data_IF_924281166767
#
_entry.id   IF_924281166767
#
_cell.length_a   1.000
_cell.length_b   1.000
_cell.length_c   1.000
_cell.angle_alpha   90.00
_cell.angle_beta   90.00
_cell.angle_gamma   90.00
#
_symmetry.space_group_name_H-M   'P 1'
#
loop_
_entity.id
_entity.type
_entity.pdbx_description
1 polymer ?
#
# COMPACT_ATOMS: atom_id res chain seq x y z
N UNK A 1 28.13 8.29 -24.68
CA UNK A 1 27.56 8.56 -23.80
C UNK A 1 26.10 8.19 -24.19
N UNK A 2 25.43 6.95 -23.36
CA UNK A 2 24.42 6.05 -23.97
C UNK A 2 23.61 7.06 -23.66
N UNK A 3 22.22 7.68 -24.08
CA UNK A 3 21.54 8.26 -23.62
C UNK A 3 20.59 7.43 -23.29
N UNK A 4 20.40 7.19 -22.14
CA UNK A 4 19.61 6.32 -21.20
C UNK A 4 17.88 6.48 -21.05
N UNK A 5 17.76 6.05 -22.33
CA UNK A 5 16.03 6.76 -22.29
C UNK A 5 15.50 6.43 -20.87
N UNK A 6 14.32 7.41 -20.57
CA UNK A 6 14.12 7.13 -18.96
C UNK A 6 12.73 6.28 -19.63
N UNK A 7 12.15 5.32 -18.40
CA UNK A 7 11.70 4.12 -18.70
C UNK A 7 9.84 4.74 -19.33
N UNK A 8 9.23 4.28 -19.80
CA UNK A 8 7.60 5.09 -19.82
C UNK A 8 7.09 4.45 -18.77
N UNK A 9 6.43 6.38 -18.38
CA UNK A 9 5.46 5.95 -16.77
C UNK A 9 4.22 4.70 -17.21
N UNK A 10 4.07 3.80 -16.23
CA UNK A 10 3.07 3.21 -15.97
C UNK A 10 1.36 3.82 -16.29
N UNK A 11 0.52 3.24 -16.40
CA UNK A 11 -0.77 4.14 -17.13
C UNK A 11 -1.53 4.69 -15.70
N UNK A 12 -1.55 3.80 -14.53
CA UNK A 12 -2.22 4.11 -13.67
C UNK A 12 -1.21 5.16 -12.72
N UNK A 13 -0.08 5.17 -12.99
CA UNK A 13 1.05 5.88 -12.03
C UNK A 13 0.55 7.47 -13.20
N UNK A 14 0.51 7.49 -14.25
CA UNK A 14 0.61 8.49 -15.18
C UNK A 14 -1.08 8.93 -15.17
N UNK A 15 -1.91 8.48 -14.81
CA UNK A 15 -3.18 8.64 -14.54
C UNK A 15 -3.37 9.31 -12.96
N UNK A 16 -2.77 8.78 -12.37
CA UNK A 16 -2.29 9.39 -10.39
C UNK A 16 -1.64 10.82 -10.64
N UNK A 17 -0.49 10.89 -11.86
CA UNK A 17 0.17 12.41 -12.07
C UNK A 17 -0.89 13.22 -12.59
N UNK A 18 -1.84 12.78 -13.01
CA UNK A 18 -2.87 13.79 -13.83
C UNK A 18 -2.06 13.94 -15.33
N UNK A 19 -1.22 13.10 -15.59
CA UNK A 19 0.15 13.69 -16.81
C UNK A 19 -0.28 12.44 -18.04
N UNK A 20 -1.48 11.53 -17.69
CA UNK A 20 -1.97 10.42 -18.87
C UNK A 20 -3.28 11.65 -19.58
N UNK A 21 -2.65 11.37 -21.32
CA UNK A 21 -3.75 11.98 -21.74
C UNK A 21 -5.06 11.72 -21.01
N UNK A 22 -5.89 12.27 -20.37
CA UNK A 22 -7.61 11.72 -20.29
C UNK A 22 -8.33 12.32 -21.26
N UNK A 23 -9.19 11.64 -21.60
CA UNK A 23 -10.31 11.81 -22.73
C UNK A 23 -11.14 13.46 -22.61
N UNK A 24 -10.13 14.20 -21.98
CA UNK A 24 -10.83 15.84 -21.61
C UNK A 24 -11.14 16.58 -22.99
N UNK A 25 -12.01 17.25 -23.30
CA UNK A 25 -12.37 18.20 -24.24
C UNK A 25 -13.85 17.87 -24.77
N UNK A 26 -14.63 18.52 -23.84
CA UNK A 26 -15.89 18.64 -23.89
C UNK A 26 -17.22 18.90 -22.88
N UNK A 27 -17.94 19.48 -22.88
CA UNK A 27 -18.81 19.76 -21.64
C UNK A 27 -19.66 18.28 -20.96
N UNK A 28 -19.43 18.78 -19.33
CA UNK A 28 -19.88 17.73 -18.63
C UNK A 28 -20.12 16.31 -18.83
N UNK A 29 -19.28 15.13 -19.15
CA UNK A 29 -19.78 13.97 -19.10
C UNK A 29 -20.01 13.27 -17.82
N UNK A 30 -21.47 12.48 -18.07
CA UNK A 30 -21.38 12.01 -16.85
C UNK A 30 -20.14 11.23 -15.89
N UNK A 31 -19.37 10.61 -16.82
CA UNK A 31 -18.62 9.51 -16.31
C UNK A 31 -17.15 10.31 -16.17
N UNK A 32 -15.88 9.89 -15.29
CA UNK A 32 -14.78 10.32 -15.07
C UNK A 32 -14.25 9.29 -14.33
N UNK A 33 -12.40 9.70 -14.20
CA UNK A 33 -11.28 8.35 -13.50
C UNK A 33 -11.73 8.67 -12.36
N UNK A 34 -12.30 10.40 -11.08
CA UNK A 34 -12.55 10.22 -10.18
C UNK A 34 -13.74 9.64 -9.72
N UNK A 35 -14.96 9.78 -10.90
CA UNK A 35 -16.12 9.07 -10.17
C UNK A 35 -15.88 7.62 -10.41
N UNK A 36 -15.27 6.79 -11.04
CA UNK A 36 -14.70 5.52 -10.80
C UNK A 36 -14.40 5.07 -9.99
N UNK A 37 -13.49 5.84 -9.16
CA UNK A 37 -12.79 5.49 -8.23
C UNK A 37 -13.10 5.69 -7.11
N UNK A 38 -14.06 6.63 -6.62
CA UNK A 38 -14.91 7.27 -5.61
C UNK A 38 -16.42 5.59 -5.42
N UNK A 39 -16.89 5.61 -6.57
CA UNK A 39 -17.68 4.38 -6.60
C UNK A 39 -16.94 2.99 -6.08
N UNK A 40 -15.81 3.00 -6.41
CA UNK A 40 -15.25 1.56 -6.46
C UNK A 40 -14.36 2.23 -4.38
N UNK A 41 -13.69 3.27 -4.17
CA UNK A 41 -13.75 2.81 -2.96
C UNK A 41 -14.89 2.87 -2.23
N UNK A 42 -16.00 3.36 -2.19
CA UNK A 42 -17.33 3.28 -1.83
C UNK A 42 -17.69 1.41 -1.49
N UNK A 43 -17.97 0.67 -2.72
CA UNK A 43 -17.46 -0.48 -2.98
C UNK A 43 -16.65 -1.72 -1.98
N UNK A 44 -15.44 -1.23 -1.73
CA UNK A 44 -14.26 -1.56 -1.15
C UNK A 44 -14.95 -1.37 0.39
N UNK A 45 -15.16 -0.21 0.81
CA UNK A 45 -15.51 0.09 2.09
C UNK A 45 -16.95 -0.81 2.67
N UNK A 46 -17.91 -0.42 1.86
CA UNK A 46 -19.12 -1.48 2.24
C UNK A 46 -18.70 -3.16 2.56
N UNK A 47 -18.12 -3.43 1.11
CA UNK A 47 -18.26 -4.71 0.45
C UNK A 47 -17.02 -5.58 1.06
N UNK A 48 -15.40 -5.06 0.96
CA UNK A 48 -14.36 -5.19 1.05
C UNK A 48 -13.86 -5.73 -0.39
N UNK A 49 -12.31 -5.84 -0.63
CA UNK A 49 -12.34 -4.95 -1.91
C UNK A 49 -12.00 -6.85 -2.56
N UNK A 50 -12.37 -7.60 -1.94
CA UNK A 50 -13.20 -8.74 -2.98
C UNK A 50 -14.47 -8.77 -3.91
N UNK A 51 -14.90 -7.88 -3.46
CA UNK A 51 -16.37 -7.13 -4.37
C UNK A 51 -15.93 -6.27 -5.53
N UNK A 52 -14.77 -5.54 -5.44
CA UNK A 52 -14.34 -5.25 -6.12
C UNK A 52 -13.78 -5.07 -7.75
N UNK A 53 -14.84 -5.38 -8.73
CA UNK A 53 -14.50 -5.74 -9.91
C UNK A 53 -15.20 -4.48 -11.14
N UNK A 54 -14.43 -4.55 -12.31
CA UNK A 54 -15.13 -3.94 -13.27
C UNK A 54 -16.32 -3.63 -13.56
N UNK A 55 -16.75 -4.90 -13.58
CA UNK A 55 -18.48 -5.00 -13.49
C UNK A 55 -19.16 -4.62 -12.42
N UNK A 56 -18.82 -4.50 -10.92
CA UNK A 56 -19.68 -4.01 -9.98
C UNK A 56 -18.86 -2.90 -10.28
N UNK A 57 -18.17 -2.21 -10.08
CA UNK A 57 -18.45 -0.37 -10.46
C UNK A 57 -18.53 0.15 -11.48
N UNK A 58 -18.91 -0.57 -13.15
CA UNK A 58 -19.88 -0.24 -13.89
C UNK A 58 -21.32 -0.31 -13.17
N UNK A 59 -21.63 -1.49 -12.21
CA UNK A 59 -23.19 -1.18 -12.33
C UNK A 59 -23.50 -0.41 -11.18
N UNK A 60 -22.80 0.09 -10.00
CA UNK A 60 -22.70 0.86 -9.28
C UNK A 60 -23.10 2.30 -9.98
N UNK A 61 -22.03 2.45 -10.89
CA UNK A 61 -22.32 3.55 -11.63
C UNK A 61 -23.26 4.05 -12.73
N UNK A 62 -24.41 2.98 -13.03
CA UNK A 62 -25.33 2.78 -14.35
C UNK A 62 -24.87 2.58 -15.49
N UNK A 63 -23.43 2.52 -15.86
CA UNK A 63 -22.63 2.21 -16.71
C UNK A 63 -22.27 0.31 -16.93
N UNK A 64 -22.21 0.30 -18.41
CA UNK A 64 -21.37 -0.71 -18.97
C UNK A 64 -19.96 -1.20 -18.25
N UNK A 65 -19.27 -2.28 -18.08
CA UNK A 65 -18.00 -2.25 -18.10
C UNK A 65 -17.15 -1.84 -19.36
N UNK A 66 -17.32 -2.29 -20.42
CA UNK A 66 -16.55 -1.52 -21.30
C UNK A 66 -16.86 -0.11 -21.37
N UNK A 67 -17.21 0.44 -20.74
CA UNK A 67 -17.71 1.70 -20.67
C UNK A 67 -16.39 2.75 -19.28
N UNK A 68 -15.79 1.59 -18.53
CA UNK A 68 -14.90 2.29 -17.70
C UNK A 68 -13.61 1.58 -18.11
N UNK A 69 -13.03 1.04 -19.08
CA UNK A 69 -12.08 0.50 -19.78
C UNK A 69 -11.74 1.98 -20.66
N UNK A 70 -12.44 2.67 -20.71
CA UNK A 70 -11.84 4.22 -21.38
C UNK A 70 -11.24 5.06 -21.01
N UNK A 71 -11.56 4.98 -19.28
CA UNK A 71 -10.57 5.51 -18.68
C UNK A 71 -9.82 4.53 -17.82
N UNK A 72 -10.02 3.52 -17.56
CA UNK A 72 -9.57 2.74 -16.49
C UNK A 72 -8.88 0.85 -17.16
N UNK A 73 -7.83 1.68 -17.79
CA UNK A 73 -7.47 0.35 -18.57
C UNK A 73 -7.21 -1.17 -17.76
N UNK A 74 -6.94 -0.95 -16.48
CA UNK A 74 -7.08 -2.50 -16.09
C UNK A 74 -7.02 -2.33 -14.28
N UNK A 75 -8.11 -3.74 -14.12
CA UNK A 75 -7.96 -3.54 -12.84
C UNK A 75 -6.86 -3.03 -11.04
N UNK A 76 -5.52 -3.83 -11.88
CA UNK A 76 -4.23 -3.02 -11.58
C UNK A 76 -4.43 -1.26 -11.37
N UNK A 77 -4.76 -0.81 -12.49
CA UNK A 77 -4.66 0.84 -12.55
C UNK A 77 -5.99 1.14 -11.70
N UNK A 78 -6.73 0.54 -11.51
CA UNK A 78 -8.23 1.22 -10.43
C UNK A 78 -7.66 0.50 -9.33
N UNK A 79 -7.40 -0.15 -9.10
CA UNK A 79 -6.62 -1.00 -7.48
C UNK A 79 -5.36 0.12 -7.05
N UNK A 80 -4.87 0.47 -7.95
CA UNK A 80 -3.46 1.85 -7.94
C UNK A 80 -3.85 2.92 -7.17
N UNK A 81 -4.98 3.34 -8.25
CA UNK A 81 -5.75 5.00 -8.27
C UNK A 81 -6.66 4.54 -6.61
N UNK A 82 -7.72 3.63 -6.64
CA UNK A 82 -8.44 3.62 -4.89
C UNK A 82 -7.43 3.68 -3.91
N UNK A 83 -6.22 3.15 -4.18
CA UNK A 83 -4.92 3.36 -2.78
C UNK A 83 -4.70 5.11 -2.67
N UNK A 84 -4.05 5.13 -3.93
CA UNK A 84 -3.89 6.75 -3.57
C UNK A 84 -5.12 7.66 -3.47
N UNK A 85 -6.41 7.57 -3.57
CA UNK A 85 -7.38 8.51 -3.56
C UNK A 85 -7.62 8.25 -1.94
N UNK A 86 -7.73 7.01 -1.90
CA UNK A 86 -7.85 6.44 0.03
C UNK A 86 -6.56 6.75 0.93
N UNK A 87 -5.47 7.29 0.11
CA UNK A 87 -4.20 7.90 1.16
C UNK A 87 -4.49 9.05 1.29
N UNK A 88 -5.03 10.13 0.31
CA UNK A 88 -5.20 11.18 0.27
C UNK A 88 -3.60 11.99 0.99
N UNK A 89 -4.17 13.36 1.22
CA UNK A 89 -2.68 13.99 1.55
C UNK A 89 -2.54 13.85 3.26
N UNK A 90 -0.97 14.01 3.43
CA UNK A 90 -1.11 13.65 4.85
C UNK A 90 -1.74 15.34 5.63
N UNK A 91 -2.01 14.71 6.92
CA UNK A 91 -3.17 15.98 7.85
C UNK A 91 -1.90 17.22 7.90
N UNK A 92 -2.44 18.16 7.34
CA UNK A 92 -1.56 19.84 7.45
C UNK A 92 -1.01 20.10 9.05
N UNK A 93 -1.89 19.62 10.35
CA UNK A 93 -2.15 19.29 11.65
C UNK A 93 -0.37 18.88 12.15
N UNK A 94 0.44 18.01 11.26
CA UNK A 94 1.42 17.47 11.74
C UNK A 94 2.74 18.69 12.08
N UNK A 95 2.50 19.65 10.82
CA UNK A 95 3.34 20.54 11.42
C UNK A 95 3.38 21.72 12.10
N UNK A 96 2.11 21.73 12.98
CA UNK A 96 1.95 22.47 13.45
C UNK A 96 2.51 21.89 15.58
N UNK A 97 3.25 20.96 15.43
CA UNK A 97 3.53 19.76 16.49
C UNK A 97 5.02 20.37 16.01
N UNK A 98 5.69 20.56 17.62
CA UNK A 98 7.16 20.86 17.98
C UNK A 98 7.95 19.41 17.99
N UNK A 99 9.00 19.16 17.23
CA UNK A 99 9.97 18.39 17.21
C UNK A 99 9.37 17.17 16.53
N UNK A 100 10.34 16.49 15.94
CA UNK A 100 10.37 15.44 14.94
C UNK A 100 9.78 13.72 14.84
N UNK A 101 9.66 14.07 16.63
CA UNK A 101 9.51 12.62 17.28
C UNK A 101 7.51 13.21 17.25
N UNK A 102 7.19 13.93 17.14
CA UNK A 102 5.72 14.58 17.88
C UNK A 102 5.40 14.56 16.04
N UNK A 103 6.03 15.15 15.38
CA UNK A 103 5.57 14.83 13.99
C UNK A 103 5.13 13.71 13.43
N UNK A 104 6.23 12.37 13.47
CA UNK A 104 6.09 11.45 13.20
C UNK A 104 5.41 10.64 13.80
N UNK A 105 4.87 10.70 15.28
CA UNK A 105 3.88 10.04 16.00
C UNK A 105 2.34 10.70 15.66
N UNK A 106 2.23 12.17 14.92
CA UNK A 106 1.04 12.49 14.26
C UNK A 106 0.77 11.74 13.12
N UNK A 107 1.55 11.72 12.02
CA UNK A 107 1.75 10.99 11.11
C UNK A 107 1.45 9.52 11.08
N UNK A 108 1.97 8.84 12.06
CA UNK A 108 2.29 7.52 12.33
C UNK A 108 -0.14 7.14 13.28
N UNK A 109 -0.79 7.82 13.56
CA UNK A 109 -1.79 8.29 14.40
C UNK A 109 -2.55 8.50 12.86
N UNK A 110 -2.28 9.11 12.15
CA UNK A 110 -3.23 9.59 10.73
C UNK A 110 -3.11 8.50 9.56
N UNK A 111 -1.74 7.50 9.62
CA UNK A 111 -1.90 6.57 8.71
C UNK A 111 -2.87 5.22 9.54
N UNK A 112 -2.62 5.38 11.06
CA UNK A 112 -3.99 4.22 11.63
C UNK A 112 -5.08 4.49 11.39
N UNK A 113 -5.70 5.95 11.57
CA UNK A 113 -7.00 6.70 11.39
C UNK A 113 -7.29 6.65 9.61
N UNK A 114 -6.67 6.22 9.35
CA UNK A 114 -7.02 5.93 7.42
C UNK A 114 -7.14 4.58 7.41
N UNK A 115 -6.35 4.05 7.67
CA UNK A 115 -6.27 1.91 7.75
C UNK A 115 -7.38 1.57 8.21
N UNK A 116 -8.38 2.45 9.60
CA UNK A 116 -9.46 1.92 10.23
C UNK A 116 -10.36 2.21 9.42
N UNK A 117 -10.28 3.45 8.39
CA UNK A 117 -11.40 4.12 7.15
C UNK A 117 -11.68 3.17 6.31
N UNK A 118 -10.35 2.79 5.89
CA UNK A 118 -10.81 2.03 4.39
C UNK A 118 -9.60 0.74 4.81
N UNK A 119 -9.92 -0.39 5.49
CA UNK A 119 -9.17 -1.52 6.16
C UNK A 119 -8.73 -2.45 5.12
N UNK A 120 -9.51 -2.38 3.80
CA UNK A 120 -9.47 -3.04 2.39
C UNK A 120 -7.89 -2.68 1.47
N UNK A 121 -7.17 -1.66 2.09
CA UNK A 121 -6.04 -1.28 1.81
C UNK A 121 -4.83 -2.21 2.32
N UNK A 122 -5.13 -2.82 3.18
CA UNK A 122 -4.12 -3.39 4.16
C UNK A 122 -3.86 -4.78 3.14
N UNK A 123 -5.38 -4.97 2.55
CA UNK A 123 -5.28 -6.67 1.67
C UNK A 123 -4.46 -6.24 0.13
N UNK A 124 -3.70 -4.92 -0.74
CA UNK A 124 -3.30 -4.86 -1.27
C UNK A 124 -1.73 -5.18 -1.01
N UNK A 125 -1.28 -5.99 -1.97
CA UNK A 125 -0.02 -5.99 -2.03
C UNK A 125 0.93 -4.94 -2.45
N UNK A 126 1.79 -5.01 -1.33
CA UNK A 126 3.27 -3.51 -1.44
C UNK A 126 3.89 -4.07 -2.53
N UNK A 127 3.90 -3.13 -4.12
CA UNK A 127 4.02 -3.45 -5.15
C UNK A 127 5.49 -2.40 -5.18
N UNK A 128 6.83 -2.35 -5.19
CA UNK A 128 7.76 -1.63 -5.02
C UNK A 128 7.72 0.22 -4.70
N UNK A 129 7.96 1.35 -5.01
CA UNK A 129 8.10 2.17 -4.46
C UNK A 129 6.95 3.16 -4.41
N UNK A 130 6.20 3.57 -3.68
CA UNK A 130 5.19 4.22 -3.55
C UNK A 130 5.19 5.73 -4.31
N UNK A 131 5.47 5.79 -5.88
CA UNK A 131 5.41 7.11 -6.47
C UNK A 131 4.26 7.26 -7.04
N UNK A 132 3.31 7.40 -6.52
CA UNK A 132 1.70 8.09 -6.67
C UNK A 132 1.83 9.63 -5.37
N UNK A 133 1.29 10.82 -5.78
CA UNK A 133 1.38 12.01 -5.57
C UNK A 133 1.10 11.85 -3.93
N UNK A 134 0.09 11.17 -3.36
CA UNK A 134 -0.03 11.38 -1.88
C UNK A 134 0.23 10.10 -1.32
N UNK A 135 0.66 9.65 -2.23
CA UNK A 135 1.52 8.25 -1.25
C UNK A 135 3.26 8.75 -0.91
N UNK A 136 3.38 9.27 -2.12
CA UNK A 136 4.75 10.50 -1.95
C UNK A 136 4.76 11.87 -1.06
N UNK A 137 3.92 12.41 -1.36
CA UNK A 137 3.42 13.22 0.00
C UNK A 137 3.24 13.00 1.44
N UNK A 138 3.34 11.49 1.69
CA UNK A 138 3.27 11.19 2.74
C UNK A 138 4.57 10.97 3.30
N UNK A 139 5.72 10.03 2.13
CA UNK A 139 6.83 9.52 2.21
C UNK A 139 7.42 11.16 2.54
N UNK A 140 7.34 12.13 1.91
CA UNK A 140 8.10 13.43 2.21
C UNK A 140 8.15 14.32 3.21
N UNK A 141 6.57 14.01 3.78
CA UNK A 141 6.17 14.92 5.34
C UNK A 141 7.59 14.02 6.60
N UNK A 142 7.01 12.54 6.12
CA UNK A 142 8.21 12.02 7.04
C UNK A 142 9.66 12.31 6.91
N UNK A 143 10.02 12.41 5.93
CA UNK A 143 11.51 13.00 5.41
C UNK A 143 11.66 14.86 5.89
N UNK A 144 10.64 15.43 5.77
CA UNK A 144 10.49 16.66 6.44
C UNK A 144 10.63 16.77 7.74
N UNK A 145 9.62 16.02 8.44
CA UNK A 145 9.82 15.93 10.33
C UNK A 145 11.31 15.29 10.59
N UNK A 146 11.76 14.87 9.97
CA UNK A 146 13.81 14.47 10.10
C UNK A 146 14.58 15.17 9.72
N UNK A 147 14.30 16.67 8.71
CA UNK A 147 15.17 17.60 8.47
C UNK A 147 16.38 18.00 9.65
N UNK A 148 15.57 18.51 10.44
CA UNK A 148 16.35 19.56 11.49
C UNK A 148 17.87 18.36 12.57
N UNK A 149 17.39 17.11 11.98
CA UNK A 149 17.61 16.01 12.60
C UNK A 149 19.47 15.74 12.20
N UNK A 150 20.35 15.52 13.10
CA UNK A 150 22.18 15.19 12.17
C UNK A 150 22.01 13.74 11.71
N UNK A 151 20.68 13.06 11.61
CA UNK A 151 20.58 12.03 10.81
C UNK A 151 20.45 12.26 9.01
N UNK A 152 21.82 11.57 8.59
CA UNK A 152 21.75 11.41 6.95
C UNK A 152 20.80 10.84 6.03
N UNK A 153 20.18 11.10 5.06
CA UNK A 153 19.16 10.89 4.19
C UNK A 153 18.97 8.76 4.23
N UNK A 154 19.67 8.03 3.97
CA UNK A 154 19.79 6.95 3.95
C UNK A 154 18.83 6.51 6.01
N UNK A 155 19.27 7.32 6.87
CA UNK A 155 18.78 7.03 8.26
C UNK A 155 17.23 7.74 8.19
N UNK A 156 17.19 8.75 7.74
CA UNK A 156 15.76 9.23 7.59
C UNK A 156 14.76 8.19 6.75
N UNK A 157 15.19 8.19 5.72
CA UNK A 157 14.43 6.76 5.07
C UNK A 157 13.80 6.08 5.74
N UNK A 158 15.21 5.04 6.17
CA UNK A 158 14.60 4.06 7.41
C UNK A 158 14.05 4.44 8.35
N UNK A 159 13.88 5.77 9.34
CA UNK A 159 13.55 5.85 10.26
C UNK A 159 11.54 5.85 10.51
N UNK A 160 11.52 6.84 8.97
CA UNK A 160 9.86 6.75 8.03
C UNK A 160 9.91 5.89 8.08
N UNK A 161 10.05 4.75 6.89
CA UNK A 161 9.64 3.38 6.83
C UNK A 161 9.16 3.00 7.67
N UNK A 162 10.33 3.01 8.90
CA UNK A 162 9.59 1.98 10.17
C UNK A 162 8.79 2.54 11.01
N UNK A 163 8.60 3.35 10.97
CA UNK A 163 7.39 4.49 11.35
C UNK A 163 5.93 3.84 10.87
N UNK A 164 5.82 3.85 9.14
CA UNK A 164 5.02 3.66 8.15
C UNK A 164 4.72 2.47 8.49
N UNK A 165 5.72 1.17 8.41
CA UNK A 165 5.68 -0.28 8.88
C UNK A 165 4.80 -0.44 9.84
N UNK A 166 5.28 0.29 11.15
CA UNK A 166 4.59 0.41 12.48
C UNK A 166 3.34 0.35 12.62
N UNK A 167 2.94 1.75 11.74
CA UNK A 167 1.27 1.97 11.29
C UNK A 167 0.41 0.53 10.57
N UNK A 168 0.77 0.38 9.66
CA UNK A 168 0.94 -0.90 8.59
C UNK A 168 0.34 -2.11 9.54
N UNK A 169 1.75 -2.27 10.47
CA UNK A 169 1.18 -3.81 11.02
C UNK A 169 0.06 -3.96 12.53
N UNK A 170 -0.11 -2.20 12.88
CA UNK A 170 -1.36 -2.01 13.88
C UNK A 170 -2.47 -1.85 12.96
N UNK A 171 -2.60 -1.11 11.83
CA UNK A 171 -3.69 -1.39 10.89
C UNK A 171 -4.41 -2.75 10.92
N UNK A 172 -3.38 -3.46 10.14
CA UNK A 172 -3.69 -4.89 9.50
C UNK A 172 -4.00 -6.27 10.93
N UNK A 173 -3.93 -5.40 11.87
CA UNK A 173 -4.50 -6.32 13.20
C UNK A 173 -5.24 -5.62 13.43
N UNK A 174 -5.46 -3.86 13.84
CA UNK A 174 -7.02 -4.13 14.28
C UNK A 174 -8.03 -4.15 13.11
N UNK A 175 -7.72 -4.39 11.67
CA UNK A 175 -8.47 -4.26 10.56
C UNK A 175 -9.19 -6.13 10.74
N UNK A 176 -8.01 -6.97 11.06
CA UNK A 176 -8.74 -8.43 11.07
C UNK A 176 -9.68 -8.11 12.36
N UNK A 177 -9.46 -7.67 13.65
CA UNK A 177 -10.16 -7.37 14.86
C UNK A 177 -11.50 -7.09 14.58
N UNK A 178 -11.69 -6.17 13.68
CA UNK A 178 -13.02 -5.58 13.19
C UNK A 178 -13.75 -6.65 12.39
N UNK A 179 -12.86 -6.85 11.55
CA UNK A 179 -13.28 -8.26 10.23
C UNK A 179 -13.97 -9.54 11.65
N UNK A 180 -13.56 -9.77 12.20
CA UNK A 180 -13.83 -10.78 13.04
C UNK A 180 -15.12 -10.45 14.24
N UNK A 181 -14.73 -9.27 14.62
CA UNK A 181 -16.22 -8.68 15.55
C UNK A 181 -17.49 -8.76 13.81
N UNK A 182 -17.31 -8.00 12.92
CA UNK A 182 -18.10 -7.90 12.28
C UNK A 182 -18.93 -9.21 11.63
N UNK A 183 -18.08 -10.28 11.71
CA UNK A 183 -18.50 -11.71 10.77
C UNK A 183 -18.80 -12.75 12.12
N UNK A 184 -18.42 -12.58 13.32
CA UNK A 184 -18.64 -12.84 14.42
C UNK A 184 -20.47 -12.57 15.22
N UNK A 185 -20.73 -11.67 15.10
CA UNK A 185 -21.93 -10.43 15.79
C UNK A 185 -21.46 -10.21 17.28
N UNK A 186 -19.97 -10.63 17.47
CA UNK A 186 -19.60 -9.60 19.22
C UNK A 186 -18.53 -8.58 19.01
N UNK A 187 -18.74 -8.17 20.17
CA UNK A 187 -17.73 -7.17 20.46
C UNK A 187 -16.43 -7.47 20.53
N UNK A 188 -15.22 -6.56 20.11
CA UNK A 188 -13.63 -6.64 20.20
C UNK A 188 -13.64 -7.36 21.25
N UNK A 189 -14.08 -6.96 22.31
CA UNK A 189 -13.91 -7.77 24.07
C UNK A 189 -13.97 -8.60 24.07
N UNK A 190 -15.51 -9.06 23.60
CA UNK A 190 -15.63 -10.39 23.41
C UNK A 190 -15.77 -11.77 22.60
N UNK A 191 -14.75 -11.13 21.42
CA UNK A 191 -13.73 -11.52 20.53
C UNK A 191 -12.39 -12.14 21.53
N UNK A 192 -11.46 -11.01 22.00
CA UNK A 192 -10.71 -11.25 22.83
C UNK A 192 -11.02 -12.28 23.77
N UNK A 193 -11.95 -12.27 24.83
CA UNK A 193 -12.30 -13.35 25.71
C UNK A 193 -12.29 -14.76 25.45
N UNK A 194 -12.96 -14.48 24.26
CA UNK A 194 -12.89 -15.73 23.70
C UNK A 194 -12.10 -16.67 22.82
N UNK A 195 -10.86 -15.53 22.26
CA UNK A 195 -9.95 -16.05 21.95
C UNK A 195 -8.76 -16.74 22.66
N UNK A 196 -8.31 -15.50 24.50
CA UNK A 196 -7.99 -15.70 25.81
C UNK A 196 -8.40 -17.46 25.97
N UNK A 197 -9.46 -17.47 26.09
CA UNK A 197 -9.95 -18.79 26.65
C UNK A 197 -9.65 -20.08 25.92
N UNK A 198 -9.48 -19.87 24.41
CA UNK A 198 -8.81 -21.02 23.51
C UNK A 198 -7.30 -21.12 23.96
N UNK A 199 -6.71 -19.77 24.24
CA UNK A 199 -4.79 -20.19 25.00
C UNK A 199 -4.99 -21.39 25.86
N UNK A 200 -5.88 -20.83 27.09
CA UNK A 200 -5.97 -22.49 28.03
C UNK A 200 -6.35 -23.33 27.65
N UNK A 201 -6.87 -23.56 26.74
CA UNK A 201 -6.80 -25.16 26.21
C UNK A 201 -5.56 -25.49 25.15
N UNK A 202 -4.66 -24.75 24.83
CA UNK A 202 -3.63 -25.57 23.76
C UNK A 202 -2.37 -24.94 24.48
N UNK A 203 -2.02 -23.70 25.06
CA UNK A 203 -0.68 -23.55 25.29
C UNK A 203 -0.85 -24.01 27.06
N UNK A 204 0.10 -24.69 26.76
CA UNK A 204 0.67 -25.46 28.30
C UNK A 204 1.87 -24.50 28.73
N UNK A 205 2.04 -25.04 30.04
CA UNK A 205 3.52 -24.58 30.50
C UNK A 205 4.47 -25.53 30.22
N UNK A 206 4.17 -26.81 29.70
CA UNK A 206 4.93 -27.64 29.37
C UNK A 206 6.05 -27.55 28.29
N UNK A 207 5.08 -27.05 27.18
CA UNK A 207 4.95 -27.17 25.97
C UNK A 207 5.67 -25.67 25.62
N UNK A 208 4.87 -24.72 26.25
CA UNK A 208 4.94 -23.01 26.07
C UNK A 208 5.45 -22.17 27.61
N UNK A 209 6.46 -22.04 28.35
CA UNK A 209 6.46 -21.66 29.68
C UNK A 209 6.51 -20.57 29.84
N UNK A 210 7.11 -19.44 28.53
CA UNK A 210 6.69 -18.42 28.45
C UNK A 210 5.50 -17.74 28.00
N UNK A 211 4.77 -18.42 27.25
CA UNK A 211 4.03 -17.75 26.82
C UNK A 211 2.69 -18.04 27.52
N UNK A 212 2.89 -19.07 28.54
CA UNK A 212 1.97 -19.77 29.30
C UNK A 212 1.64 -18.33 30.41
N UNK A 213 3.10 -17.75 31.17
CA UNK A 213 3.29 -17.00 32.08
C UNK A 213 2.57 -15.62 31.61
N UNK A 214 2.94 -15.27 30.53
CA UNK A 214 2.23 -14.05 29.96
C UNK A 214 0.72 -14.26 29.52
N UNK A 215 0.18 -15.01 29.48
CA UNK A 215 -1.60 -15.51 29.49
C UNK A 215 -1.85 -15.03 31.20
N UNK A 216 -0.93 -16.50 32.35
CA UNK A 216 -1.59 -16.11 33.40
C UNK A 216 -1.43 -14.58 33.73
N UNK A 217 -0.69 -13.74 33.74
CA UNK A 217 -0.51 -12.21 33.56
C UNK A 217 -1.71 -11.33 32.92
N UNK A 218 -1.57 -12.07 31.99
CA UNK A 218 -3.77 -11.44 31.46
C UNK A 218 -3.28 -10.22 30.56
N UNK A 219 -2.20 -10.76 29.43
CA UNK A 219 -1.28 -9.71 28.29
C UNK A 219 -1.98 -9.85 27.50
N UNK A 220 -3.22 -10.65 26.66
CA UNK A 220 -4.25 -10.57 25.82
C UNK A 220 -5.52 -10.32 26.35
N UNK A 221 -5.83 -9.61 27.19
CA UNK A 221 -6.92 -8.71 28.21
C UNK A 221 -6.53 -7.96 28.29
N UNK A 222 -4.93 -7.32 28.38
CA UNK A 222 -5.09 -5.92 28.92
C UNK A 222 -5.35 -4.53 27.42
N UNK A 223 -5.75 -3.58 28.55
CA UNK A 223 -5.94 -2.56 27.61
C UNK A 223 -4.88 -2.05 27.03
N UNK A 224 -3.28 -2.23 27.69
CA UNK A 224 -2.18 -1.79 26.96
C UNK A 224 -2.26 -1.46 25.64
N UNK A 225 -1.33 -0.55 24.79
CA UNK A 225 -1.48 -0.47 23.27
C UNK A 225 -0.24 -0.65 23.20
N UNK A 226 0.24 -1.99 22.55
CA UNK A 226 1.18 -2.91 22.51
C UNK A 226 2.00 -2.08 21.01
N UNK A 227 1.12 -1.62 20.30
CA UNK A 227 1.81 -0.74 18.70
C UNK A 227 2.09 0.42 19.28
N UNK A 228 1.61 1.50 20.11
CA UNK A 228 1.73 2.62 20.49
C UNK A 228 3.08 2.24 21.39
N UNK A 229 3.21 1.65 22.33
CA UNK A 229 4.25 0.71 22.86
C UNK A 229 5.80 0.70 22.11
N UNK A 230 5.53 -0.16 21.14
CA UNK A 230 6.68 -0.71 19.56
C UNK A 230 7.09 1.00 19.18
N UNK A 231 5.94 1.64 18.82
CA UNK A 231 6.71 2.92 17.89
C UNK A 231 7.43 3.54 18.99
N UNK A 232 6.77 4.14 19.86
CA UNK A 232 7.63 5.02 20.79
C UNK A 232 8.72 4.46 21.62
N UNK A 233 9.10 2.86 21.56
CA UNK A 233 10.27 2.60 21.84
C UNK A 233 11.48 2.68 20.78
N UNK A 234 10.85 2.39 19.43
CA UNK A 234 11.51 3.00 18.35
C UNK A 234 11.88 4.06 18.29
N UNK A 235 11.29 4.91 18.62
CA UNK A 235 11.66 6.30 18.55
C UNK A 235 12.37 6.95 19.55
N UNK A 236 12.57 6.14 20.85
CA UNK A 236 13.34 6.50 21.55
C UNK A 236 15.00 5.84 21.55
N UNK A 237 14.91 4.89 20.98
CA UNK A 237 15.89 4.19 19.91
C UNK A 237 16.92 5.46 19.28
N UNK A 238 15.90 5.68 17.55
CA UNK A 238 16.08 6.94 17.22
C UNK A 238 16.45 7.95 18.09
N UNK A 239 16.20 8.64 19.16
CA UNK A 239 16.67 9.49 20.08
C UNK A 239 17.94 9.48 20.45
N UNK A 240 17.91 8.21 21.31
CA UNK A 240 19.41 7.81 21.58
C UNK A 240 20.62 7.55 20.67
N UNK A 241 20.05 7.52 19.54
CA UNK A 241 21.22 7.77 18.37
C UNK A 241 21.15 8.71 17.47
N UNK A 242 20.44 9.54 17.68
CA UNK A 242 20.49 11.34 17.42
C UNK A 242 21.78 11.80 18.64
N UNK A 243 21.83 11.64 20.11
CA UNK A 243 21.69 11.91 20.89
C UNK A 243 23.63 11.52 20.69
N UNK A 244 23.68 10.42 20.24
CA UNK A 244 25.31 9.91 19.89
C UNK A 244 26.10 10.98 18.71
N UNK A 245 24.90 11.17 18.05
CA UNK A 245 25.69 12.02 16.66
C UNK A 245 25.84 13.37 16.89
N UNK A 246 25.13 13.81 18.12
CA UNK A 246 25.48 15.48 18.66
C UNK A 246 26.78 15.14 19.32
N UNK A 247 26.75 14.16 20.09
CA UNK A 247 28.37 13.77 20.82
C UNK A 247 29.71 13.73 19.83
N UNK A 248 29.64 13.39 18.52
CA UNK A 248 30.02 13.08 17.81
C UNK A 248 30.91 11.65 17.13
N UNK A 249 29.55 10.38 17.67
CA UNK A 249 29.84 9.35 17.13
C UNK A 249 29.51 9.15 15.55
N UNK A 250 29.97 7.97 15.16
CA UNK A 250 29.98 7.63 13.44
C UNK A 250 28.73 7.47 12.96
N UNK A 251 28.03 7.76 12.28
CA UNK A 251 27.12 7.17 11.60
C UNK A 251 27.59 5.79 11.16
N UNK A 252 26.16 4.86 11.32
CA UNK A 252 26.14 3.31 11.05
C UNK A 252 26.39 3.21 9.96
N UNK A 253 27.30 2.09 9.53
CA UNK A 253 27.59 1.84 8.15
C UNK A 253 25.79 0.86 7.80
N UNK A 254 25.79 1.19 6.73
CA UNK A 254 24.81 -0.12 5.99
C UNK A 254 25.48 -1.46 5.73
N UNK A 255 25.37 -2.02 6.88
CA UNK A 255 25.62 -3.90 6.75
C UNK A 255 24.24 -4.53 6.12
N UNK A 256 24.40 -5.59 5.73
CA UNK A 256 23.82 -6.73 4.91
C UNK A 256 23.79 -7.32 5.91
N UNK A 257 22.28 -7.11 6.82
CA UNK A 257 22.21 -8.01 8.08
C UNK A 257 21.53 -9.17 8.14
N UNK A 258 20.42 -9.11 7.37
CA UNK A 258 19.79 -10.78 6.54
C UNK A 258 20.12 -10.91 4.95
N UNK A 259 21.34 -11.27 4.64
CA UNK A 259 20.96 -11.51 3.49
C UNK A 259 20.25 -13.25 3.23
N UNK A 260 19.18 -13.17 2.12
CA UNK A 260 19.22 -14.30 1.52
C UNK A 260 20.02 -14.66 0.88
N UNK A 261 20.85 -16.11 0.51
CA UNK A 261 21.78 -16.55 0.12
C UNK A 261 21.67 -16.52 -1.14
N UNK A 262 21.70 -15.28 -2.28
CA UNK A 262 21.48 -14.81 -3.12
C UNK A 262 22.16 -16.14 -4.21
N UNK A 263 23.42 -16.90 -3.73
CA UNK A 263 23.60 -18.02 -4.31
C UNK A 263 23.09 -18.99 -3.97
N UNK A 264 22.22 -19.47 -3.10
CA UNK A 264 21.13 -20.46 -3.24
C UNK A 264 20.42 -20.23 -4.07
N UNK A 265 19.75 -19.07 -4.04
CA UNK A 265 18.34 -18.83 -5.00
C UNK A 265 18.63 -18.29 -6.22
N UNK A 266 19.77 -18.23 -6.92
CA UNK A 266 20.21 -18.25 -7.90
C UNK A 266 20.95 -19.39 -8.44
N UNK A 267 21.32 -20.52 -7.78
CA UNK A 267 21.44 -22.17 -8.15
C UNK A 267 19.91 -22.59 -8.06
N UNK A 268 19.00 -22.29 -8.04
CA UNK A 268 17.45 -23.42 -7.60
C UNK A 268 17.05 -23.04 -9.55
N UNK A 269 17.28 -24.73 -10.35
CA UNK A 269 17.15 -24.52 -11.55
C UNK A 269 15.71 -24.54 -11.88
N UNK A 270 15.07 -24.56 -10.49
CA UNK A 270 13.78 -24.78 -10.85
C UNK A 270 12.88 -23.13 -10.95
N UNK A 271 14.18 -22.52 -9.92
CA UNK A 271 13.39 -21.00 -10.47
C UNK A 271 13.89 -20.58 -11.44
N UNK A 272 14.80 -20.41 -12.05
CA UNK A 272 15.36 -20.15 -13.38
C UNK A 272 14.76 -20.59 -14.43
N UNK A 273 14.64 -21.99 -14.30
CA UNK A 273 13.10 -22.54 -15.14
C UNK A 273 11.91 -21.55 -15.34
N UNK A 274 11.76 -21.41 -13.96
CA UNK A 274 10.42 -20.50 -13.98
C UNK A 274 10.12 -19.36 -14.51
N UNK A 275 11.12 -18.34 -13.78
CA UNK A 275 11.36 -17.27 -14.09
C UNK A 275 11.45 -16.94 -15.77
N UNK A 276 12.66 -18.33 -16.58
CA UNK A 276 12.74 -18.41 -17.97
C UNK A 276 11.20 -18.40 -18.64
N UNK A 277 10.71 -19.12 -18.22
CA UNK A 277 8.92 -19.22 -18.73
C UNK A 277 8.10 -17.86 -18.18
N UNK A 278 8.40 -17.11 -17.42
CA UNK A 278 7.70 -16.01 -17.30
C UNK A 278 8.51 -14.76 -18.09
N UNK A 279 9.45 -14.82 -18.31
CA UNK A 279 10.03 -14.37 -19.42
C UNK A 279 9.55 -14.13 -20.72
N UNK A 280 9.80 -15.28 -20.90
CA UNK A 280 9.00 -15.78 -22.37
C UNK A 280 7.69 -15.36 -22.37
N UNK A 281 6.83 -16.07 -21.48
CA UNK A 281 5.36 -15.18 -21.14
C UNK A 281 5.09 -13.75 -21.61
N UNK A 282 5.85 -13.12 -20.47
CA UNK A 282 5.74 -11.92 -21.31
C UNK A 282 5.66 -11.24 -22.23
N UNK A 283 7.27 -11.97 -23.08
CA UNK A 283 7.41 -11.44 -24.57
C UNK A 283 6.70 -11.67 -25.58
N UNK A 284 5.61 -13.13 -25.54
CA UNK A 284 4.59 -13.46 -26.19
C UNK A 284 3.77 -12.29 -25.77
N UNK A 285 3.51 -12.04 -24.47
CA UNK A 285 2.08 -10.90 -23.97
C UNK A 285 2.51 -10.05 -24.63
N UNK A 286 3.55 -9.52 -24.72
CA UNK A 286 3.87 -7.85 -25.31
C UNK A 286 3.71 -8.12 -26.99
N UNK A 287 4.28 -9.24 -28.02
CA UNK A 287 3.99 -9.27 -29.22
C UNK A 287 2.61 -9.62 -29.72
N UNK A 288 1.73 -10.04 -28.72
CA UNK A 288 0.49 -10.51 -28.67
C UNK A 288 -0.46 -8.77 -29.18
N UNK A 289 -0.31 -8.28 -27.77
CA UNK A 289 -0.37 -7.12 -27.60
C UNK A 289 -0.28 -6.09 -29.26
N UNK A 290 1.00 -6.23 -29.63
CA UNK A 290 1.15 -5.23 -30.50
C UNK A 290 0.44 -5.58 -31.70
N UNK A 291 0.11 -6.63 -31.86
CA UNK A 291 -0.54 -7.04 -32.89
C UNK A 291 -2.25 -6.72 -32.84
N UNK A 292 -2.85 -7.48 -31.76
CA UNK A 292 -4.12 -6.83 -31.21
C UNK A 292 -4.51 -4.99 -31.52
N UNK A 293 -3.26 -4.58 -30.96
CA UNK A 293 -3.19 -2.62 -31.48
C UNK A 293 -2.80 -2.80 -33.26
N UNK A 294 -2.14 -3.40 -33.76
CA UNK A 294 -2.60 -3.24 -34.81
C UNK A 294 -3.40 -3.87 -35.66
N UNK A 295 -4.39 -4.77 -35.61
CA UNK A 295 -5.41 -5.21 -35.99
C UNK A 295 -6.52 -4.44 -35.86
N UNK A 296 -6.14 -3.32 -34.40
CA UNK A 296 -7.83 -2.53 -34.17
C UNK A 296 -7.20 -1.30 -34.73
N UNK A 297 -6.06 -0.88 -34.94
CA UNK A 297 -5.77 0.27 -36.50
C UNK A 297 -6.59 0.05 -37.59
N UNK A 298 -6.05 -1.02 -38.07
CA UNK A 298 -6.71 -1.35 -39.04
C UNK A 298 -8.13 -1.62 -39.22
N UNK A 299 -8.82 -1.91 -37.87
CA UNK A 299 -9.90 -2.59 -38.28
C UNK A 299 -11.13 -0.84 -38.28
N UNK A 300 -10.03 0.29 -37.57
CA UNK A 300 -10.77 1.10 -37.22
C UNK A 300 -10.61 1.91 -38.56
N UNK A 301 -9.80 1.92 -39.23
CA UNK A 301 -9.72 2.98 -40.65
C UNK A 301 -10.27 1.96 -42.06
N UNK A 302 -10.66 0.81 -41.86
CA UNK A 302 -11.55 0.13 -42.44
C UNK A 302 -13.00 0.59 -41.84
N UNK A 303 -13.28 0.58 -40.61
CA UNK A 303 -15.17 1.18 -40.77
C UNK A 303 -14.55 2.89 -40.91
N UNK A 304 -13.32 3.54 -41.02
CA UNK A 304 -13.90 4.97 -41.39
C UNK A 304 -13.90 5.11 -42.68
N UNK A 305 -12.88 4.43 -43.67
CA UNK A 305 -13.44 4.35 -45.12
C UNK A 305 -14.61 3.90 -45.36
N UNK A 306 -15.11 2.59 -44.87
CA UNK A 306 -16.51 2.35 -44.96
C UNK A 306 -17.76 3.83 -44.71
N UNK A 307 -17.14 4.65 -44.13
CA UNK A 307 -18.32 6.14 -43.94
C UNK A 307 -17.94 6.80 -44.07
N UNK A 308 -17.29 7.04 -45.52
CA UNK A 308 -16.97 7.86 -46.30
C UNK A 308 -17.84 8.39 -47.49
N UNK A 309 -19.54 9.30 -47.66
CA UNK A 309 -20.21 9.15 -48.85
C UNK A 309 -19.23 9.58 -50.08
N UNK A 310 -19.90 9.26 -50.69
CA UNK A 310 -19.32 9.22 -52.21
C UNK A 310 -19.42 10.67 -52.52
#
# INVERSE_FOLDING_TARGET
MTETELPELPRGIALAWGVAANPQRGPKREMSVEKIVDAAVELADAEGIGAVSMAAVAAKLGFTPMSLYRYVTAKDDLLLLMQEEATGLPPESHLEIDGWRGRLLALYEAQILLYLRHPWMLSLPITGSPITPHSSAWLDAGLAALEDTPLNAEERMAVALAVTGHARWCGIVQAGYTEQSRSSGLTPEEVAVREAALFDRVITAEEFPALRRGIDDGVFLSEADPFRFAVERTLDGVTAYIAGLDRGDAHAAAADWVGLDAAELAGDRRLKEAQKAVREAEKALRAARKLERQAFREARDRVAKAKKPA
#
